data_IF_615850263023
#
_entry.id   IF_615850263023
#
_cell.length_a   1.000
_cell.length_b   1.000
_cell.length_c   1.000
_cell.angle_alpha   90.00
_cell.angle_beta   90.00
_cell.angle_gamma   90.00
#
_symmetry.space_group_name_H-M   'P 1'
#
loop_
_entity.id
_entity.type
_entity.pdbx_description
1 polymer ?
#
# COMPACT_ATOMS: atom_id res chain seq x y z
N UNK A 1 59.40 -12.37 -15.29
CA UNK A 1 59.92 -12.94 -16.68
C UNK A 1 58.26 -13.09 -16.54
N UNK A 2 57.51 -12.39 -17.93
CA UNK A 2 58.04 -11.69 -18.71
C UNK A 2 57.03 -10.72 -19.18
N UNK A 3 57.35 -8.93 -19.46
CA UNK A 3 56.46 -8.27 -20.09
C UNK A 3 56.17 -8.35 -21.70
N UNK A 4 55.14 -8.47 -21.89
CA UNK A 4 54.49 -7.54 -23.51
C UNK A 4 54.05 -6.24 -23.33
N UNK A 5 54.26 -5.55 -24.08
CA UNK A 5 54.23 -4.52 -24.62
C UNK A 5 52.30 -3.96 -25.12
N UNK A 6 52.54 -2.80 -25.00
CA UNK A 6 51.69 -1.60 -25.70
C UNK A 6 52.31 -1.44 -26.94
N UNK A 7 51.04 -1.19 -27.74
CA UNK A 7 51.21 0.29 -28.82
C UNK A 7 50.33 -0.41 -30.26
N UNK A 8 49.35 0.69 -30.44
CA UNK A 8 49.20 1.31 -31.81
C UNK A 8 47.90 1.96 -32.02
N UNK A 9 48.35 3.61 -31.76
CA UNK A 9 47.85 4.96 -32.49
C UNK A 9 47.67 5.18 -33.55
N UNK A 10 47.04 6.06 -34.11
CA UNK A 10 46.81 6.83 -35.21
C UNK A 10 46.05 6.18 -36.12
N UNK A 11 45.30 7.07 -37.31
CA UNK A 11 44.86 7.99 -37.57
C UNK A 11 43.75 8.04 -38.55
N UNK A 12 42.22 9.07 -38.36
CA UNK A 12 41.99 9.51 -39.22
C UNK A 12 40.28 10.36 -38.81
N UNK A 13 40.33 11.79 -38.47
CA UNK A 13 40.36 12.75 -38.92
C UNK A 13 38.86 13.17 -40.09
N UNK A 14 38.28 14.07 -39.42
CA UNK A 14 36.95 15.09 -40.05
C UNK A 14 35.73 14.25 -40.41
N UNK A 15 34.88 14.85 -39.54
CA UNK A 15 33.49 15.67 -40.24
C UNK A 15 32.77 16.18 -39.13
N UNK A 16 32.52 17.61 -39.30
CA UNK A 16 31.68 18.31 -38.38
C UNK A 16 31.53 19.34 -39.44
N UNK A 17 30.04 20.00 -38.70
CA UNK A 17 29.36 20.93 -39.53
C UNK A 17 28.28 20.43 -40.80
N UNK A 18 26.96 20.58 -40.51
CA UNK A 18 26.13 21.73 -40.86
C UNK A 18 24.52 20.67 -40.72
N UNK A 19 23.94 21.51 -39.62
CA UNK A 19 22.58 21.38 -39.17
C UNK A 19 22.05 22.11 -38.05
N UNK A 20 22.19 23.43 -38.47
CA UNK A 20 21.26 24.76 -38.06
C UNK A 20 21.54 25.90 -38.85
N UNK A 21 19.96 26.50 -38.86
CA UNK A 21 19.41 27.03 -40.07
C UNK A 21 18.44 26.29 -40.40
N UNK A 22 16.87 25.66 -39.68
CA UNK A 22 16.00 25.26 -40.54
C UNK A 22 14.66 25.53 -39.49
N UNK A 23 14.56 26.43 -38.39
CA UNK A 23 13.34 26.25 -36.98
C UNK A 23 13.28 27.16 -36.77
N UNK A 24 13.08 28.41 -37.16
CA UNK A 24 12.46 29.77 -37.31
C UNK A 24 11.47 30.41 -37.98
N UNK A 25 10.97 29.35 -38.36
CA UNK A 25 10.14 30.20 -39.67
C UNK A 25 8.95 29.88 -39.80
N UNK A 26 8.26 28.53 -38.81
CA UNK A 26 7.35 28.14 -38.91
C UNK A 26 5.96 28.36 -38.07
N UNK A 27 6.53 28.98 -36.69
CA UNK A 27 5.58 29.75 -35.73
C UNK A 27 4.72 30.96 -35.95
N UNK A 28 5.26 31.61 -36.85
CA UNK A 28 4.43 32.92 -37.26
C UNK A 28 2.99 33.14 -38.09
N UNK A 29 3.11 31.89 -39.11
CA UNK A 29 1.98 31.48 -39.86
C UNK A 29 0.56 30.82 -39.51
N UNK A 30 0.74 30.08 -38.35
CA UNK A 30 -0.34 29.52 -37.72
C UNK A 30 -1.47 30.34 -36.39
N UNK A 31 -0.42 32.15 -36.19
CA UNK A 31 -0.94 32.58 -35.35
C UNK A 31 -2.01 33.66 -36.00
N UNK A 32 -2.46 33.93 -36.94
CA UNK A 32 -3.68 34.84 -38.04
C UNK A 32 -4.50 34.36 -38.53
N UNK A 33 -4.78 32.96 -37.99
CA UNK A 33 -5.77 32.10 -39.30
C UNK A 33 -6.78 31.92 -38.08
N UNK A 34 -6.46 31.96 -36.29
CA UNK A 34 -7.33 31.41 -35.49
C UNK A 34 -8.16 32.54 -35.05
N UNK A 35 -7.96 34.42 -35.50
CA UNK A 35 -8.06 35.81 -34.93
C UNK A 35 -9.86 36.24 -35.92
N UNK A 36 -10.45 35.47 -36.84
CA UNK A 36 -11.22 35.74 -37.81
C UNK A 36 -12.27 35.12 -38.07
N UNK A 37 -12.50 34.01 -37.03
CA UNK A 37 -13.53 32.91 -37.16
C UNK A 37 -14.40 33.90 -35.66
N UNK A 38 -14.79 34.21 -35.38
CA UNK A 38 -15.36 34.82 -34.39
C UNK A 38 -16.66 35.74 -34.85
N UNK A 39 -17.50 35.98 -35.57
CA UNK A 39 -18.53 36.94 -35.77
C UNK A 39 -19.57 35.78 -36.66
N UNK A 40 -20.91 36.16 -36.00
CA UNK A 40 -22.28 36.10 -36.45
C UNK A 40 -22.56 34.69 -36.57
N UNK A 41 -23.25 34.17 -35.36
CA UNK A 41 -24.35 33.37 -35.62
C UNK A 41 -26.02 34.04 -34.70
N UNK A 42 -27.48 33.85 -35.50
CA UNK A 42 -28.19 34.87 -34.78
C UNK A 42 -28.77 33.73 -33.94
N UNK A 43 -29.53 34.78 -32.24
CA UNK A 43 -30.26 33.88 -30.97
C UNK A 43 -31.74 33.35 -31.98
N UNK A 44 -32.01 32.21 -32.20
CA UNK A 44 -33.57 31.65 -32.52
C UNK A 44 -33.99 31.33 -30.97
N UNK A 45 -34.84 31.86 -30.42
CA UNK A 45 -36.13 31.83 -29.97
C UNK A 45 -36.83 31.24 -30.47
N UNK A 46 -37.54 29.92 -30.04
CA UNK A 46 -38.67 29.23 -30.84
C UNK A 46 -39.46 28.50 -29.63
N UNK A 47 -40.92 29.01 -28.91
CA UNK A 47 -41.85 28.42 -27.83
C UNK A 47 -41.87 27.17 -27.88
N UNK A 48 -42.09 25.74 -27.36
CA UNK A 48 -42.89 24.66 -27.88
C UNK A 48 -43.17 24.28 -26.34
N UNK A 49 -43.89 24.15 -25.30
CA UNK A 49 -44.43 23.02 -24.79
C UNK A 49 -45.42 21.94 -25.30
N UNK A 50 -45.04 21.15 -24.67
CA UNK A 50 -45.95 19.80 -24.79
C UNK A 50 -45.79 18.94 -23.61
N UNK A 51 -46.49 18.56 -22.63
CA UNK A 51 -46.89 17.66 -21.61
C UNK A 51 -46.98 16.51 -22.96
N UNK A 52 -45.68 15.64 -22.14
CA UNK A 52 -46.04 14.18 -22.30
C UNK A 52 -45.01 12.95 -20.87
N UNK A 53 -45.92 11.84 -20.97
CA UNK A 53 -46.44 11.67 -19.67
C UNK A 53 -44.71 10.62 -18.88
N UNK A 54 -44.93 10.23 -17.79
CA UNK A 54 -44.55 9.03 -17.46
C UNK A 54 -43.97 8.43 -17.31
N UNK A 55 -43.58 7.75 -18.55
CA UNK A 55 -43.78 5.96 -18.08
C UNK A 55 -42.72 5.13 -19.35
N UNK A 56 -41.44 5.37 -19.46
CA UNK A 56 -40.65 4.40 -20.61
C UNK A 56 -39.21 4.31 -19.69
N UNK A 57 -39.24 3.94 -18.50
CA UNK A 57 -37.86 3.36 -17.92
C UNK A 57 -37.59 2.35 -18.51
N UNK A 58 -36.18 2.28 -19.53
CA UNK A 58 -35.07 1.54 -20.27
C UNK A 58 -35.12 0.53 -19.32
N UNK A 59 -35.37 -1.29 -19.88
CA UNK A 59 -35.12 -2.16 -19.29
C UNK A 59 -33.57 -1.77 -18.69
N UNK A 60 -32.50 -1.26 -19.17
CA UNK A 60 -31.43 -1.25 -18.55
C UNK A 60 -30.81 -0.75 -17.70
N UNK A 61 -31.78 0.59 -16.95
CA UNK A 61 -31.96 1.59 -15.68
C UNK A 61 -32.26 0.57 -14.56
N UNK A 62 -33.32 -0.80 -14.87
CA UNK A 62 -33.84 -1.71 -13.85
C UNK A 62 -32.64 -2.76 -13.05
N UNK A 63 -31.80 -3.41 -14.23
CA UNK A 63 -30.91 -4.14 -13.50
C UNK A 63 -29.90 -3.13 -12.84
N UNK A 64 -29.62 -1.81 -13.06
CA UNK A 64 -28.43 -1.01 -12.26
C UNK A 64 -29.04 -0.66 -10.84
N UNK A 65 -30.16 -0.66 -10.59
CA UNK A 65 -31.44 -0.38 -9.20
C UNK A 65 -30.84 -1.86 -8.01
N UNK A 66 -30.62 -2.98 -8.58
CA UNK A 66 -30.14 -4.03 -7.59
C UNK A 66 -28.49 -3.89 -7.06
N UNK A 67 -27.69 -2.91 -7.66
CA UNK A 67 -26.49 -3.19 -7.30
C UNK A 67 -25.91 -1.79 -6.30
N UNK A 68 -27.07 -1.04 -6.11
CA UNK A 68 -27.01 0.17 -5.40
C UNK A 68 -27.72 -0.28 -3.75
N UNK A 69 -26.84 -0.70 -2.74
CA UNK A 69 -27.42 -0.46 -1.18
C UNK A 69 -28.40 0.51 -0.92
N UNK A 70 -29.58 0.62 -0.54
CA UNK A 70 -30.35 1.86 0.08
C UNK A 70 -29.40 2.66 0.91
N UNK A 71 -29.39 4.07 0.10
CA UNK A 71 -29.04 5.60 0.82
C UNK A 71 -29.79 5.49 2.09
N UNK A 72 -28.12 5.94 3.45
CA UNK A 72 -28.74 6.81 4.63
C UNK A 72 -27.94 7.55 4.37
N UNK A 73 -28.63 8.84 4.68
CA UNK A 73 -27.16 10.07 4.52
C UNK A 73 -27.86 10.24 5.90
N UNK A 74 -26.41 10.01 6.66
CA UNK A 74 -25.82 10.62 8.13
C UNK A 74 -24.53 11.31 7.71
N UNK A 75 -24.74 12.63 7.72
CA UNK A 75 -23.39 13.33 8.72
C UNK A 75 -21.87 13.44 8.02
N UNK A 76 -21.35 12.54 7.54
CA UNK A 76 -20.29 12.78 6.55
C UNK A 76 -20.12 12.94 5.29
N UNK A 77 -19.30 14.50 5.32
CA UNK A 77 -18.96 15.13 4.02
C UNK A 77 -17.99 14.26 3.31
N UNK A 78 -17.51 12.88 3.63
CA UNK A 78 -17.05 12.54 2.47
C UNK A 78 -18.01 11.12 1.95
N UNK A 79 -18.01 11.24 0.69
CA UNK A 79 -18.92 10.58 0.25
C UNK A 79 -19.37 8.91 0.23
N UNK A 80 -19.91 8.23 1.49
CA UNK A 80 -20.02 6.82 1.39
C UNK A 80 -20.18 5.82 0.40
N UNK A 81 -20.55 6.00 -0.83
CA UNK A 81 -20.26 6.34 -2.08
C UNK A 81 -19.07 6.19 -3.11
N UNK A 82 -17.86 6.72 -2.56
CA UNK A 82 -17.07 6.85 -2.97
C UNK A 82 -16.42 5.30 -3.68
N UNK A 83 -16.45 4.53 -3.59
CA UNK A 83 -15.91 2.94 -4.07
C UNK A 83 -17.31 2.70 -5.14
N UNK A 84 -18.35 3.21 -4.72
CA UNK A 84 -19.33 2.73 -5.78
C UNK A 84 -19.65 3.37 -6.89
N UNK A 85 -18.97 4.95 -6.79
CA UNK A 85 -19.00 5.74 -7.78
C UNK A 85 -17.73 5.44 -8.90
N UNK A 86 -16.69 4.83 -8.06
CA UNK A 86 -15.52 4.57 -8.65
C UNK A 86 -15.93 3.12 -9.75
N UNK A 87 -15.96 2.00 -9.03
CA UNK A 87 -16.76 0.50 -9.67
C UNK A 87 -17.75 1.62 -11.07
N UNK A 88 -18.90 2.52 -10.89
CA UNK A 88 -20.09 2.79 -12.30
C UNK A 88 -18.53 3.73 -13.03
N UNK A 89 -17.88 4.02 -12.74
CA UNK A 89 -16.82 4.83 -13.77
C UNK A 89 -16.59 3.91 -14.92
N UNK A 90 -15.96 3.07 -13.89
CA UNK A 90 -14.59 2.12 -14.08
C UNK A 90 -15.28 0.87 -15.37
N UNK A 91 -16.33 0.51 -14.98
CA UNK A 91 -17.71 -0.06 -15.96
C UNK A 91 -17.83 0.49 -17.00
N UNK A 92 -18.20 1.85 -16.66
CA UNK A 92 -18.83 2.84 -17.98
C UNK A 92 -17.46 2.66 -19.11
N UNK A 93 -16.85 3.15 -18.69
CA UNK A 93 -15.19 3.23 -19.22
C UNK A 93 -14.76 1.88 -19.73
N UNK A 94 -15.21 1.16 -19.14
CA UNK A 94 -14.85 -0.62 -19.52
C UNK A 94 -15.46 -0.82 -21.01
N UNK A 95 -16.78 -0.79 -20.57
CA UNK A 95 -17.95 -1.05 -21.21
C UNK A 95 -17.50 -0.08 -22.58
N UNK A 96 -17.76 1.26 -22.82
CA UNK A 96 -17.15 2.36 -24.18
C UNK A 96 -15.57 1.67 -24.69
N UNK A 97 -14.47 1.02 -24.01
CA UNK A 97 -13.46 0.58 -24.69
C UNK A 97 -14.02 -0.89 -25.21
N UNK A 98 -14.77 -1.56 -24.62
CA UNK A 98 -14.97 -3.01 -25.46
C UNK A 98 -16.15 -2.31 -26.22
N UNK A 99 -16.83 -1.44 -26.66
CA UNK A 99 -17.75 -1.33 -27.57
C UNK A 99 -16.52 -0.87 -29.03
N UNK A 100 -16.05 0.15 -28.75
CA UNK A 100 -15.19 1.39 -29.51
C UNK A 100 -13.96 -0.03 -29.42
N UNK A 101 -14.18 -0.37 -30.84
CA UNK A 101 -12.40 -1.56 -31.24
C UNK A 101 -11.40 -0.92 -30.09
N UNK A 102 -10.73 -2.53 -30.20
CA UNK A 102 -9.89 -2.99 -29.54
C UNK A 102 -8.47 -1.59 -29.42
N UNK A 103 -8.53 -0.93 -30.15
CA UNK A 103 -7.40 -0.56 -30.93
C UNK A 103 -7.17 0.97 -30.17
N UNK A 104 -8.28 1.38 -29.45
CA UNK A 104 -9.11 2.59 -28.56
C UNK A 104 -9.06 2.76 -26.95
N UNK A 105 -8.65 1.28 -26.54
CA UNK A 105 -8.55 1.22 -25.18
C UNK A 105 -6.81 1.72 -24.53
N UNK A 106 -6.95 1.98 -23.03
CA UNK A 106 -5.89 2.32 -22.71
C UNK A 106 -5.08 0.69 -22.43
N UNK A 107 -3.70 1.28 -22.42
CA UNK A 107 -3.21 -0.39 -22.26
C UNK A 107 -3.61 -0.51 -20.41
N UNK A 108 -3.81 -1.77 -20.14
CA UNK A 108 -4.27 -2.63 -19.51
C UNK A 108 -5.67 -2.14 -19.00
N UNK A 109 -6.24 -1.57 -19.67
CA UNK A 109 -7.81 -1.16 -19.25
C UNK A 109 -8.77 -2.57 -19.65
N UNK A 110 -8.56 -3.47 -20.40
CA UNK A 110 -9.03 -4.56 -20.43
C UNK A 110 -8.59 -5.49 -19.60
N UNK A 111 -7.78 -5.60 -18.82
CA UNK A 111 -7.28 -6.35 -17.94
C UNK A 111 -7.96 -5.92 -16.81
N UNK A 112 -9.18 -7.19 -16.17
CA UNK A 112 -9.90 -6.70 -14.83
C UNK A 112 -9.27 -7.02 -13.29
N UNK A 113 -8.95 -6.81 -12.67
CA UNK A 113 -8.92 -6.99 -11.15
C UNK A 113 -9.89 -6.59 -10.36
N UNK A 114 -10.40 -7.54 -9.51
CA UNK A 114 -11.29 -7.82 -8.44
C UNK A 114 -10.85 -7.71 -7.00
N UNK A 115 -10.87 -6.51 -6.35
CA UNK A 115 -10.56 -6.31 -4.98
C UNK A 115 -11.59 -6.76 -3.70
N UNK A 116 -11.35 -8.02 -3.61
CA UNK A 116 -12.78 -8.65 -2.74
C UNK A 116 -11.80 -7.97 -1.15
N UNK A 117 -10.77 -7.97 -0.60
CA UNK A 117 -10.23 -7.42 0.54
C UNK A 117 -11.14 -6.72 0.89
N UNK A 118 -11.22 -6.51 2.36
CA UNK A 118 -12.75 -4.78 3.04
C UNK A 118 -11.60 -4.00 3.10
N UNK A 119 -10.06 -4.15 3.23
CA UNK A 119 -9.33 -2.96 3.39
C UNK A 119 -9.39 -2.01 1.98
N UNK A 120 -9.70 -2.93 1.06
CA UNK A 120 -9.55 -1.91 -0.56
C UNK A 120 -11.06 -0.50 -0.03
N UNK A 121 -11.86 -1.18 0.32
CA UNK A 121 -12.84 -0.28 0.81
C UNK A 121 -12.87 0.37 1.72
N UNK A 122 -12.32 -0.11 3.27
CA UNK A 122 -12.20 0.67 4.46
C UNK A 122 -11.13 1.99 4.00
N UNK A 123 -10.17 2.13 3.90
CA UNK A 123 -9.38 2.76 3.47
C UNK A 123 -10.17 4.05 2.03
N UNK A 124 -10.88 4.10 1.36
CA UNK A 124 -11.56 4.51 0.73
C UNK A 124 -12.62 5.31 1.39
N UNK A 125 -12.92 4.62 2.67
CA UNK A 125 -13.33 5.20 4.22
C UNK A 125 -12.82 5.88 4.84
N UNK A 126 -11.62 6.28 4.18
CA UNK A 126 -10.67 7.12 5.85
C UNK A 126 -9.92 6.10 6.62
N UNK A 127 -9.95 4.51 6.44
CA UNK A 127 -9.32 3.94 7.62
C UNK A 127 -7.75 4.13 7.11
N UNK A 128 -7.00 4.19 7.87
CA UNK A 128 -5.72 4.50 8.08
C UNK A 128 -4.90 3.10 8.98
N UNK A 129 -5.64 1.59 9.29
CA UNK A 129 -4.19 0.57 9.50
C UNK A 129 -3.13 0.40 8.50
N UNK A 130 -2.11 -0.62 8.67
CA UNK A 130 -1.63 -0.68 7.87
C UNK A 130 -1.51 -1.73 6.84
N UNK A 131 -3.01 -2.48 7.19
CA UNK A 131 -3.72 -3.08 6.00
C UNK A 131 -3.85 -2.31 5.03
N UNK A 132 -4.81 -1.33 5.66
CA UNK A 132 -5.44 -0.18 4.73
C UNK A 132 -4.23 0.71 3.60
N UNK A 133 -3.41 0.84 4.31
CA UNK A 133 -1.87 1.77 3.59
C UNK A 133 -1.56 0.77 2.77
N UNK A 134 -1.61 -0.17 2.87
CA UNK A 134 -1.14 -1.48 1.75
C UNK A 134 -1.34 -1.93 0.52
N UNK A 135 -3.60 -1.17 1.05
CA UNK A 135 -4.60 -1.63 0.38
C UNK A 135 -4.35 0.13 -0.84
N UNK A 136 -4.03 0.81 -0.35
CA UNK A 136 -3.94 2.42 -0.71
C UNK A 136 -2.74 2.39 -1.84
N UNK A 137 -1.74 1.56 -1.40
CA UNK A 137 -0.55 1.82 -2.46
C UNK A 137 -0.72 0.65 -3.56
N UNK A 138 -1.71 -0.56 -3.03
CA UNK A 138 -2.22 -1.45 -4.52
C UNK A 138 -2.80 -0.79 -5.22
N UNK A 139 -3.62 0.02 -5.04
CA UNK A 139 -5.07 0.63 -5.13
C UNK A 139 -4.24 1.63 -6.50
N UNK A 140 -3.17 3.09 -5.71
CA UNK A 140 -2.28 3.73 -6.31
C UNK A 140 -1.63 3.18 -7.75
N UNK A 141 -1.05 1.92 -7.17
CA UNK A 141 -0.19 1.17 -8.53
C UNK A 141 -1.42 0.34 -9.70
N UNK A 142 -2.18 0.17 -9.39
CA UNK A 142 -2.96 -0.67 -10.76
C UNK A 142 -3.63 0.80 -11.03
N UNK A 143 -3.50 2.12 -10.40
CA UNK A 143 -4.65 3.38 -11.80
C UNK A 143 -3.02 3.73 -12.41
N UNK A 144 -1.72 3.93 -12.04
CA UNK A 144 -0.61 3.92 -12.79
C UNK A 144 -0.40 2.96 -13.40
N UNK A 145 -0.55 1.92 -13.10
CA UNK A 145 -0.46 0.69 -14.68
C UNK A 145 -1.61 0.72 -15.44
N UNK A 146 -2.48 1.44 -15.20
CA UNK A 146 -3.65 1.10 -16.25
C UNK A 146 -4.55 0.05 -15.95
N UNK A 147 -4.57 -0.60 -15.00
CA UNK A 147 -5.46 -1.71 -14.94
C UNK A 147 -6.99 -1.42 -14.85
N UNK A 148 -8.22 -1.83 -15.45
CA UNK A 148 -9.37 -1.77 -14.44
C UNK A 148 -9.57 -2.39 -13.39
N UNK A 149 -10.27 -1.80 -12.18
CA UNK A 149 -10.43 -2.75 -11.26
C UNK A 149 -12.21 -2.32 -10.23
N UNK A 150 -12.53 -3.46 -9.75
CA UNK A 150 -13.45 -3.13 -8.96
C UNK A 150 -12.90 -3.25 -7.46
N UNK A 151 -14.32 -2.76 -6.43
CA UNK A 151 -14.22 -3.35 -5.20
C UNK A 151 -15.67 -4.01 -4.93
N UNK A 152 -15.12 -5.69 -5.22
CA UNK A 152 -16.14 -6.25 -4.91
C UNK A 152 -16.51 -6.99 -3.31
N UNK A 153 -15.97 -6.48 -2.40
CA UNK A 153 -16.13 -6.68 -1.01
C UNK A 153 -17.72 -5.98 -0.33
N UNK A 154 -18.08 -6.89 0.18
CA UNK A 154 -19.31 -6.15 1.34
C UNK A 154 -18.91 -5.67 2.61
N UNK A 155 -19.43 -4.43 2.79
CA UNK A 155 -18.86 -4.02 4.07
C UNK A 155 -20.91 -3.43 4.41
N UNK A 156 -21.55 -3.84 5.68
CA UNK A 156 -22.60 -3.86 5.78
C UNK A 156 -22.55 -3.01 7.37
N UNK A 157 -21.47 -2.18 7.41
CA UNK A 157 -21.42 -1.74 9.13
C UNK A 157 -21.33 -2.27 10.18
N UNK A 158 -21.67 -3.82 9.98
CA UNK A 158 -21.46 -4.96 11.39
C UNK A 158 -20.65 -5.94 10.89
N UNK A 159 -20.87 -6.21 10.25
CA UNK A 159 -19.88 -7.89 9.68
C UNK A 159 -19.33 -7.51 8.61
N UNK A 160 -18.13 -8.09 8.08
CA UNK A 160 -17.61 -8.47 7.13
C UNK A 160 -18.32 -9.59 6.60
N UNK A 161 -18.56 -9.64 5.03
CA UNK A 161 -19.29 -11.06 4.16
C UNK A 161 -18.37 -12.04 4.52
N UNK A 162 -18.23 -12.95 5.06
CA UNK A 162 -17.54 -14.38 4.85
C UNK A 162 -16.97 -14.52 3.51
N UNK A 163 -17.92 -14.49 2.19
CA UNK A 163 -17.59 -15.22 1.17
C UNK A 163 -17.76 -13.92 -0.01
N UNK A 164 -17.44 -14.49 -0.78
CA UNK A 164 -16.80 -13.66 -2.23
C UNK A 164 -18.35 -13.94 -3.04
N UNK A 165 -19.34 -13.79 -2.86
CA UNK A 165 -20.69 -14.01 -3.61
C UNK A 165 -20.71 -12.72 -4.65
N UNK A 166 -20.35 -11.45 -4.30
CA UNK A 166 -20.66 -10.29 -4.88
C UNK A 166 -19.33 -10.59 -5.79
N UNK A 167 -18.49 -11.33 -5.78
CA UNK A 167 -16.92 -11.12 -6.75
C UNK A 167 -17.21 -11.72 -7.76
N UNK A 168 -17.88 -13.43 -7.58
CA UNK A 168 -18.54 -13.83 -8.68
C UNK A 168 -19.42 -13.43 -9.18
N UNK A 169 -20.26 -12.41 -8.86
CA UNK A 169 -21.19 -12.01 -9.77
C UNK A 169 -20.29 -10.69 -10.71
N UNK A 170 -19.26 -9.95 -10.53
CA UNK A 170 -18.60 -9.26 -11.06
C UNK A 170 -17.47 -10.46 -11.70
N UNK A 171 -17.24 -11.50 -11.76
CA UNK A 171 -16.10 -12.45 -12.23
C UNK A 171 -17.25 -12.80 -13.82
N UNK A 172 -18.91 -12.97 -13.30
CA UNK A 172 -19.55 -13.76 -14.43
C UNK A 172 -19.74 -12.64 -15.58
N UNK A 173 -19.68 -11.86 -14.86
CA UNK A 173 -20.07 -10.41 -16.51
C UNK A 173 -18.73 -10.10 -17.17
N UNK A 174 -17.43 -10.80 -16.64
CA UNK A 174 -16.50 -10.44 -17.37
C UNK A 174 -15.16 -11.46 -17.45
N UNK A 175 -15.71 -12.84 -17.89
CA UNK A 175 -14.61 -13.90 -16.92
C UNK A 175 -13.33 -13.78 -17.89
N UNK A 176 -13.32 -13.59 -19.07
CA UNK A 176 -12.10 -13.72 -19.46
C UNK A 176 -11.32 -12.68 -19.52
N UNK A 177 -11.80 -11.76 -19.10
CA UNK A 177 -11.44 -10.17 -18.85
C UNK A 177 -10.30 -10.10 -17.53
N UNK A 178 -10.78 -10.83 -16.46
CA UNK A 178 -10.58 -11.49 -14.94
C UNK A 178 -9.19 -11.80 -15.27
N UNK A 179 -8.40 -10.85 -14.89
CA UNK A 179 -6.84 -11.32 -15.14
C UNK A 179 -6.59 -11.90 -12.84
N UNK A 180 -7.13 -11.29 -12.26
CA UNK A 180 -6.71 -11.65 -10.64
C UNK A 180 -7.91 -11.29 -9.75
N UNK A 181 -8.50 -12.26 -8.81
CA UNK A 181 -8.76 -11.40 -7.43
C UNK A 181 -7.80 -11.37 -6.31
N UNK A 182 -8.12 -10.42 -5.64
CA UNK A 182 -7.15 -9.71 -4.46
C UNK A 182 -8.29 -10.19 -3.03
N UNK A 183 -8.17 -11.06 -2.32
CA UNK A 183 -9.17 -11.36 -1.57
C UNK A 183 -8.43 -11.32 -0.13
N UNK A 184 -9.25 -11.71 1.18
CA UNK A 184 -8.68 -11.83 2.25
C UNK A 184 -8.37 -13.09 2.66
N UNK A 185 -7.53 -13.43 3.48
CA UNK A 185 -7.01 -14.96 3.29
C UNK A 185 -8.27 -15.86 3.27
N UNK A 186 -9.29 -15.43 5.22
CA UNK A 186 -10.41 -16.07 4.75
C UNK A 186 -11.14 -16.42 3.93
N UNK A 187 -11.38 -14.99 3.30
CA UNK A 187 -11.92 -15.07 1.90
C UNK A 187 -11.71 -16.52 0.85
N UNK A 188 -10.70 -15.93 0.89
CA UNK A 188 -10.02 -17.37 -0.14
C UNK A 188 -10.32 -18.79 0.35
N UNK A 189 -9.90 -19.44 1.50
CA UNK A 189 -10.15 -20.39 1.97
C UNK A 189 -11.54 -20.70 1.89
N UNK A 190 -12.76 -19.99 2.36
CA UNK A 190 -14.04 -19.70 2.42
C UNK A 190 -14.39 -20.60 0.85
N UNK A 191 -14.10 -19.83 -0.13
CA UNK A 191 -14.06 -19.59 -1.41
C UNK A 191 -13.50 -21.12 -2.11
N UNK A 192 -12.18 -21.26 -1.52
CA UNK A 192 -12.03 -22.70 -2.24
C UNK A 192 -12.80 -23.91 -1.62
N UNK A 193 -13.36 -23.91 -0.36
CA UNK A 193 -13.85 -25.01 0.15
C UNK A 193 -15.68 -24.64 -0.53
N UNK A 194 -16.22 -23.71 -1.36
CA UNK A 194 -17.63 -23.53 -1.98
C UNK A 194 -17.55 -23.68 -3.06
N UNK A 195 -18.07 -25.18 -3.75
CA UNK A 195 -18.04 -25.64 -5.05
C UNK A 195 -18.72 -24.28 -5.63
N UNK A 196 -19.72 -23.55 -5.34
CA UNK A 196 -20.22 -22.11 -6.13
C UNK A 196 -19.42 -21.66 -6.48
N UNK A 197 -18.36 -21.34 -5.36
CA UNK A 197 -17.54 -20.06 -5.57
C UNK A 197 -16.30 -20.45 -6.92
N UNK A 198 -15.78 -21.76 -6.73
CA UNK A 198 -14.16 -21.71 -7.70
C UNK A 198 -14.77 -22.69 -8.58
N UNK A 199 -14.12 -22.44 -9.77
CA UNK A 199 -14.57 -23.03 -11.09
C UNK A 199 -14.27 -24.45 -10.67
N UNK A 200 -15.20 -25.75 -11.68
CA UNK A 200 -15.53 -26.98 -11.14
C UNK A 200 -15.99 -27.57 -11.88
N UNK A 201 -16.44 -28.46 -12.50
CA UNK A 201 -17.22 -29.35 -13.04
C UNK A 201 -19.03 -28.93 -13.00
N UNK A 202 -19.14 -28.96 -12.00
CA UNK A 202 -20.65 -28.43 -11.35
C UNK A 202 -20.62 -27.08 -11.47
N UNK A 203 -19.32 -26.15 -11.58
CA UNK A 203 -19.81 -24.73 -11.47
C UNK A 203 -18.73 -24.18 -12.66
N UNK A 204 -18.47 -24.58 -13.98
CA UNK A 204 -18.06 -23.60 -14.94
C UNK A 204 -18.02 -22.60 -15.17
N UNK A 205 -18.66 -21.49 -14.47
CA UNK A 205 -18.56 -20.47 -14.17
C UNK A 205 -17.76 -19.77 -12.50
N UNK A 206 -17.42 -20.45 -12.59
CA UNK A 206 -16.60 -20.50 -10.67
C UNK A 206 -15.58 -19.86 -11.28
N UNK A 207 -14.94 -19.17 -10.47
CA UNK A 207 -13.40 -17.71 -10.52
C UNK A 207 -12.51 -19.20 -10.28
N UNK A 208 -11.68 -19.54 -11.52
CA UNK A 208 -10.53 -20.34 -11.49
C UNK A 208 -9.42 -20.09 -10.21
N UNK A 209 -9.19 -21.33 -9.40
CA UNK A 209 -8.23 -20.80 -7.84
C UNK A 209 -7.28 -20.64 -7.97
N UNK A 210 -6.33 -20.11 -9.39
CA UNK A 210 -5.51 -19.90 -9.58
C UNK A 210 -5.29 -18.34 -9.90
N UNK A 211 -6.64 -17.96 -10.13
CA UNK A 211 -6.34 -16.23 -10.60
C UNK A 211 -7.22 -15.75 -8.32
N UNK A 212 -7.36 -16.43 -7.75
CA UNK A 212 -7.33 -15.97 -6.28
C UNK A 212 -6.06 -15.84 -5.38
N UNK A 213 -5.62 -14.46 -5.09
CA UNK A 213 -4.53 -14.33 -4.19
C UNK A 213 -4.84 -13.61 -2.99
N UNK A 214 -4.56 -14.53 -2.13
CA UNK A 214 -4.44 -14.43 -0.40
C UNK A 214 -4.12 -12.71 -0.52
N UNK A 215 -4.38 -11.38 -0.02
CA UNK A 215 -3.90 -10.03 0.70
C UNK A 215 -4.03 -10.65 2.34
N UNK A 216 -2.69 -10.87 3.07
CA UNK A 216 -2.57 -11.53 3.64
C UNK A 216 -1.13 -10.22 4.77
N UNK A 217 -1.57 -9.46 5.58
CA UNK A 217 -0.58 -8.97 6.62
C UNK A 217 0.62 -9.51 7.07
N UNK A 218 0.16 -10.84 7.70
CA UNK A 218 1.36 -11.55 8.21
C UNK A 218 1.91 -12.55 7.39
N UNK A 219 3.14 -13.17 8.06
CA UNK A 219 3.64 -14.28 7.58
C UNK A 219 3.22 -15.44 7.69
N UNK A 220 3.62 -16.05 6.56
CA UNK A 220 3.27 -17.83 6.49
C UNK A 220 2.03 -17.45 5.73
N UNK A 221 2.33 -18.96 4.67
CA UNK A 221 0.57 -19.05 3.61
C UNK A 221 -0.75 -19.08 4.17
N UNK A 222 -1.35 -17.94 3.38
CA UNK A 222 -2.74 -17.52 3.75
C UNK A 222 -3.22 -18.02 2.27
N UNK A 223 -2.73 -19.08 1.49
CA UNK A 223 -3.90 -19.39 0.35
C UNK A 223 -3.83 -20.53 0.22
N UNK A 224 -4.83 -21.12 0.16
CA UNK A 224 -5.39 -22.96 -0.52
C UNK A 224 -3.68 -23.26 -1.26
N UNK A 225 -3.45 -22.44 -2.12
CA UNK A 225 -1.80 -22.91 -2.69
C UNK A 225 -0.80 -22.61 -2.68
N UNK A 226 -1.15 -22.10 -1.19
CA UNK A 226 0.28 -21.76 -0.30
C UNK A 226 0.80 -20.24 -0.40
N UNK A 227 2.47 -20.59 -0.16
CA UNK A 227 3.01 -19.04 -0.39
C UNK A 227 3.21 -18.56 -1.27
N UNK A 228 2.90 -18.79 -2.76
CA UNK A 228 3.39 -17.82 -4.41
C UNK A 228 1.87 -17.67 -3.66
N UNK A 229 0.62 -18.06 -4.01
CA UNK A 229 -0.44 -17.30 -3.85
C UNK A 229 -1.01 -16.20 -2.27
N UNK A 230 0.00 -15.91 -1.76
CA UNK A 230 0.09 -15.17 -0.64
C UNK A 230 0.46 -14.05 -1.12
N UNK A 231 0.08 -12.77 -0.98
CA UNK A 231 0.63 -11.53 -0.94
C UNK A 231 1.10 -10.95 0.37
N UNK A 232 1.85 -10.46 0.53
CA UNK A 232 2.66 -9.57 1.62
C UNK A 232 2.94 -8.67 1.60
N UNK A 233 2.57 -7.54 2.70
CA UNK A 233 3.01 -5.98 2.67
C UNK A 233 4.78 -6.21 2.65
N UNK A 234 5.18 -6.88 3.98
CA UNK A 234 6.79 -7.05 4.12
C UNK A 234 7.17 -8.08 3.14
N UNK A 235 8.94 -8.50 3.42
CA UNK A 235 9.50 -9.46 2.40
C UNK A 235 10.08 -10.26 4.27
N UNK A 236 9.15 -11.07 4.04
CA UNK A 236 8.74 -11.78 5.66
C UNK A 236 10.57 -12.34 5.68
N UNK A 237 10.88 -13.44 4.91
CA UNK A 237 12.01 -14.14 4.72
C UNK A 237 13.09 -13.21 5.02
N UNK A 238 13.30 -11.86 5.25
CA UNK A 238 14.37 -11.15 5.76
C UNK A 238 14.23 -10.91 7.06
N UNK A 239 13.76 -11.10 7.54
CA UNK A 239 12.78 -11.39 9.21
C UNK A 239 13.47 -12.55 9.83
N UNK A 240 12.72 -13.80 8.97
CA UNK A 240 13.92 -15.43 9.79
C UNK A 240 14.08 -15.79 8.29
N UNK A 241 15.12 -16.26 7.51
CA UNK A 241 15.95 -17.08 6.84
C UNK A 241 14.94 -18.35 6.42
N UNK A 242 14.36 -18.63 7.50
CA UNK A 242 13.96 -20.00 7.52
C UNK A 242 12.20 -20.23 7.25
N UNK A 243 11.65 -18.59 7.24
CA UNK A 243 10.64 -18.71 6.99
C UNK A 243 9.86 -18.84 5.01
N UNK A 244 9.67 -19.50 4.31
CA UNK A 244 9.36 -20.06 3.14
C UNK A 244 8.31 -18.42 2.91
N UNK A 245 8.93 -17.53 1.90
CA UNK A 245 8.77 -16.58 1.19
C UNK A 245 7.09 -16.25 0.93
N UNK A 246 6.39 -15.14 1.24
CA UNK A 246 5.17 -15.21 0.04
C UNK A 246 5.48 -14.04 -0.59
N UNK A 247 4.89 -14.26 -1.88
CA UNK A 247 4.60 -13.32 -2.60
C UNK A 247 4.85 -11.83 -2.53
N UNK A 248 6.23 -11.01 -2.32
CA UNK A 248 5.99 -9.80 -1.67
C UNK A 248 5.13 -8.88 -2.46
N UNK A 249 4.47 -8.11 -2.18
CA UNK A 249 3.97 -7.14 -3.12
C UNK A 249 4.30 -5.81 -2.49
N UNK A 250 4.42 -5.56 -1.01
CA UNK A 250 4.70 -4.65 -0.53
C UNK A 250 3.77 -3.12 -0.38
N UNK A 251 4.22 -2.30 -0.04
CA UNK A 251 3.76 -1.00 0.34
C UNK A 251 4.21 0.10 -0.02
N UNK A 252 4.01 1.85 -0.20
CA UNK A 252 4.92 2.99 -0.29
C UNK A 252 4.42 4.01 0.92
N UNK A 253 5.57 4.62 1.34
CA UNK A 253 4.75 5.66 2.71
C UNK A 253 5.36 7.04 1.17
N UNK A 254 6.26 7.56 0.25
CA UNK A 254 6.27 8.33 -0.45
C UNK A 254 5.11 8.98 -0.84
N UNK A 255 3.90 8.71 -0.97
CA UNK A 255 2.87 9.77 -1.33
C UNK A 255 2.31 10.78 0.09
N UNK A 256 2.53 9.61 1.19
CA UNK A 256 2.21 10.25 2.40
C UNK A 256 3.75 11.46 2.70
N UNK A 257 4.87 10.96 2.68
CA UNK A 257 5.67 11.67 2.66
C UNK A 257 6.01 13.06 1.82
N UNK A 258 5.67 13.03 0.36
CA UNK A 258 5.70 13.79 -0.39
C UNK A 258 4.54 14.80 -0.30
N UNK A 259 3.58 14.82 0.85
CA UNK A 259 2.64 15.76 1.10
C UNK A 259 3.32 16.84 2.16
N UNK A 260 4.22 16.14 2.74
CA UNK A 260 4.54 17.53 3.63
C UNK A 260 5.71 17.45 3.60
N UNK A 261 6.26 19.09 3.35
CA UNK A 261 7.85 19.34 3.64
C UNK A 261 8.43 18.57 4.55
N UNK A 262 9.81 18.69 4.05
CA UNK A 262 10.91 18.48 4.85
C UNK A 262 10.82 19.22 5.85
N UNK A 263 11.71 19.19 7.11
CA UNK A 263 11.60 20.45 7.93
C UNK A 263 12.79 19.96 8.45
N UNK A 264 14.16 20.95 8.28
CA UNK A 264 15.21 20.47 8.51
C UNK A 264 15.53 20.67 9.98
N UNK A 265 16.62 19.53 10.12
CA UNK A 265 16.87 19.90 11.57
C UNK A 265 17.02 20.70 12.56
N UNK A 266 17.96 21.85 12.19
CA UNK A 266 17.73 23.09 12.96
C UNK A 266 16.30 23.61 13.09
N UNK A 267 15.45 23.61 12.43
CA UNK A 267 14.12 24.10 12.19
C UNK A 267 13.41 23.38 13.34
N UNK A 268 13.23 22.09 13.61
CA UNK A 268 12.19 21.77 14.87
C UNK A 268 12.86 21.81 16.11
N UNK A 269 11.41 21.21 16.93
CA UNK A 269 10.77 21.86 18.34
C UNK A 269 12.06 22.36 19.11
N UNK A 270 12.28 23.02 19.71
CA UNK A 270 13.28 23.26 20.58
C UNK A 270 12.21 23.41 22.53
N UNK A 271 12.31 22.60 23.20
CA UNK A 271 13.53 21.53 23.51
C UNK A 271 13.37 20.55 22.58
N UNK A 272 14.22 19.49 22.51
CA UNK A 272 14.56 18.66 21.21
C UNK A 272 13.30 17.60 21.78
N UNK A 273 12.48 16.80 20.95
CA UNK A 273 11.98 16.04 21.35
C UNK A 273 11.58 14.61 20.31
N UNK A 274 10.94 13.78 21.17
CA UNK A 274 10.67 12.50 20.61
C UNK A 274 9.01 12.61 20.35
N UNK A 275 9.09 10.86 19.81
CA UNK A 275 7.44 10.54 18.93
C UNK A 275 7.65 8.96 19.75
N UNK A 276 6.81 8.92 20.93
CA UNK A 276 6.69 7.08 20.74
C UNK A 276 5.06 6.49 19.98
N UNK A 277 5.82 5.64 19.71
CA UNK A 277 4.91 5.01 18.16
C UNK A 277 4.17 3.86 19.05
N UNK A 278 3.02 4.25 19.30
CA UNK A 278 2.14 3.68 20.00
C UNK A 278 0.33 4.23 20.37
N UNK A 279 -0.47 3.93 19.18
CA UNK A 279 -1.89 4.82 18.71
C UNK A 279 -2.62 3.84 19.98
N UNK A 280 -2.31 2.95 20.80
CA UNK A 280 -3.06 2.26 21.66
C UNK A 280 -2.68 2.26 23.05
N UNK A 281 -3.51 2.65 24.15
CA UNK A 281 -2.65 2.77 25.41
C UNK A 281 -1.97 1.62 25.82
N UNK A 282 -2.73 0.37 25.28
CA UNK A 282 -2.88 -0.81 25.71
C UNK A 282 -1.34 -1.18 25.43
N UNK A 283 -0.67 -0.80 24.27
CA UNK A 283 0.92 -1.08 23.75
C UNK A 283 1.77 -0.60 25.09
N UNK A 284 1.40 0.13 26.30
CA UNK A 284 2.11 0.56 26.98
C UNK A 284 1.84 -0.19 28.50
N UNK A 285 1.32 -0.86 28.10
CA UNK A 285 1.24 -1.74 29.88
C UNK A 285 2.64 -2.88 29.93
N UNK A 286 2.68 -2.70 31.14
CA UNK A 286 4.36 -3.71 31.78
C UNK A 286 4.43 -4.71 30.72
N UNK A 287 3.69 -6.13 30.80
CA UNK A 287 3.13 -7.49 30.10
C UNK A 287 3.47 -6.60 28.61
N UNK A 288 3.59 -6.10 27.58
CA UNK A 288 3.39 -5.53 26.39
C UNK A 288 4.75 -4.72 25.83
N UNK A 289 5.23 -3.61 26.82
CA UNK A 289 5.99 -2.41 26.35
C UNK A 289 7.69 -3.05 26.27
N UNK A 290 8.23 -2.20 25.95
CA UNK A 290 9.61 -2.91 25.21
C UNK A 290 10.37 -1.91 26.91
N UNK A 291 9.94 -0.74 27.26
CA UNK A 291 10.62 0.41 27.95
C UNK A 291 10.08 0.48 29.43
N UNK A 292 10.24 -0.04 30.93
CA UNK A 292 9.96 0.67 31.90
C UNK A 292 9.47 2.12 32.25
N UNK A 293 8.81 2.62 32.79
CA UNK A 293 8.30 3.54 33.00
C UNK A 293 9.37 4.99 33.80
N UNK A 294 10.63 4.25 34.29
CA UNK A 294 11.72 4.90 35.00
C UNK A 294 12.73 5.06 33.32
N UNK A 295 12.68 4.70 32.64
CA UNK A 295 13.59 4.57 31.51
C UNK A 295 13.10 5.63 30.45
N UNK A 296 11.90 6.24 30.49
CA UNK A 296 11.14 7.75 29.76
C UNK A 296 11.97 8.66 30.79
N UNK A 297 11.96 8.74 31.99
CA UNK A 297 12.43 9.71 32.93
C UNK A 297 13.90 9.60 33.00
N UNK A 298 14.63 9.14 33.06
CA UNK A 298 16.14 9.03 32.81
C UNK A 298 16.22 9.86 31.99
N UNK A 299 16.10 9.23 30.50
CA UNK A 299 15.97 9.43 29.85
C UNK A 299 15.93 11.33 29.04
N UNK A 300 14.40 11.33 29.51
CA UNK A 300 14.11 12.96 29.50
C UNK A 300 15.22 14.07 30.32
N UNK A 301 15.68 13.27 31.52
CA UNK A 301 16.60 13.80 32.30
C UNK A 301 18.33 14.04 31.50
N UNK A 302 18.47 13.07 31.73
CA UNK A 302 19.32 12.91 30.75
C UNK A 302 19.65 13.24 28.89
N UNK A 303 18.74 13.59 28.16
CA UNK A 303 19.01 13.87 26.87
C UNK A 303 17.87 15.44 27.12
N UNK A 304 17.16 16.03 27.86
CA UNK A 304 16.67 17.18 27.27
C UNK A 304 15.49 17.20 26.56
N UNK A 305 15.24 15.80 26.23
CA UNK A 305 13.76 15.20 25.14
C UNK A 305 12.52 15.62 26.14
N UNK A 306 11.83 15.80 25.32
CA UNK A 306 10.13 16.03 25.64
C UNK A 306 9.52 14.72 24.89
N UNK A 307 8.89 13.95 25.60
CA UNK A 307 8.37 13.02 24.75
C UNK A 307 6.50 12.99 24.65
N UNK A 308 6.43 12.70 23.21
CA UNK A 308 5.13 12.88 22.57
C UNK A 308 4.65 11.44 22.36
N UNK A 309 3.28 11.23 22.47
CA UNK A 309 2.83 10.30 21.90
C UNK A 309 0.95 10.35 21.45
N UNK A 310 0.14 9.82 20.73
CA UNK A 310 -0.85 9.69 20.11
C UNK A 310 -1.98 8.38 20.57
N UNK A 311 -1.95 8.46 21.70
CA UNK A 311 -2.67 6.89 22.07
C UNK A 311 -4.45 7.03 22.41
N UNK A 312 -5.19 6.41 21.83
CA UNK A 312 -6.14 5.79 22.20
C UNK A 312 -6.39 4.78 23.68
N UNK A 313 -7.19 5.50 24.58
CA UNK A 313 -7.64 4.62 25.41
C UNK A 313 -6.71 5.08 26.83
N UNK A 314 -7.02 4.16 28.16
CA UNK A 314 -6.81 4.47 29.15
C UNK A 314 -5.33 4.27 29.39
N UNK A 315 -4.16 5.21 30.20
CA UNK A 315 -3.04 5.08 30.47
C UNK A 315 -2.76 3.66 31.58
N UNK A 316 -1.86 3.25 31.60
CA UNK A 316 -1.54 2.25 33.04
C UNK A 316 -1.58 3.23 33.95
N UNK A 317 -1.80 3.03 35.24
CA UNK A 317 -1.66 3.81 36.50
C UNK A 317 0.02 4.68 36.46
N UNK A 318 1.33 3.89 36.60
CA UNK A 318 1.89 3.94 36.41
C UNK A 318 3.06 4.57 35.04
N UNK A 319 2.36 4.73 34.36
CA UNK A 319 2.81 5.63 33.14
C UNK A 319 3.27 6.75 33.19
N UNK A 320 4.47 6.88 32.73
CA UNK A 320 4.83 8.25 33.35
C UNK A 320 4.21 9.32 32.80
N UNK A 321 3.56 10.09 32.65
CA UNK A 321 2.41 11.23 32.21
C UNK A 321 3.37 13.05 32.45
N UNK A 322 4.09 12.74 33.65
CA UNK A 322 5.04 13.94 33.88
C UNK A 322 6.03 14.21 32.89
N UNK A 323 6.58 13.09 32.13
CA UNK A 323 7.54 13.37 31.02
C UNK A 323 7.36 13.02 29.45
N UNK A 324 6.13 11.81 29.84
CA UNK A 324 5.38 11.83 28.45
C UNK A 324 3.97 12.69 27.92
N UNK A 325 3.76 13.23 27.07
CA UNK A 325 2.47 14.16 26.61
C UNK A 325 1.70 12.91 25.79
N UNK A 326 0.37 12.90 26.22
CA UNK A 326 -0.83 12.13 25.36
C UNK A 326 -0.98 13.21 24.30
N UNK A 327 -1.11 13.12 22.98
CA UNK A 327 -1.56 13.97 22.24
C UNK A 327 -3.23 13.76 21.55
N UNK A 328 -3.54 12.08 22.50
CA UNK A 328 -4.64 11.47 22.02
C UNK A 328 -4.76 11.38 20.52
N UNK A 329 -5.74 10.34 19.81
CA UNK A 329 -5.77 10.16 18.25
C UNK A 329 -5.80 11.77 18.01
N UNK A 330 -4.93 11.84 16.84
CA UNK A 330 -4.77 12.84 15.97
C UNK A 330 -5.54 12.75 14.62
N UNK A 331 -6.20 13.96 13.28
CA UNK A 331 -5.88 13.59 11.80
C UNK A 331 -4.81 12.95 11.31
N UNK A 332 -4.62 12.42 10.12
CA UNK A 332 -3.47 11.86 10.04
C UNK A 332 -2.02 13.00 9.08
N UNK A 333 -2.96 13.84 8.47
CA UNK A 333 -1.97 15.04 8.62
C UNK A 333 -1.62 15.70 9.51
N UNK A 334 -2.10 15.99 10.79
CA UNK A 334 -1.44 16.38 12.02
C UNK A 334 -0.76 15.72 12.48
N UNK A 335 -0.81 14.38 12.01
CA UNK A 335 -0.05 13.43 13.00
C UNK A 335 1.02 13.65 12.20
N UNK A 336 1.26 13.29 10.67
CA UNK A 336 2.79 13.94 10.06
C UNK A 336 3.45 15.12 9.93
N UNK A 337 2.36 15.92 10.08
CA UNK A 337 3.05 17.11 10.29
C UNK A 337 3.51 16.71 11.96
N UNK A 338 3.16 16.73 12.98
CA UNK A 338 3.59 16.19 14.73
C UNK A 338 4.91 15.40 14.06
N UNK A 339 4.97 13.92 13.66
CA UNK A 339 6.07 13.44 13.28
C UNK A 339 7.30 14.15 13.09
N UNK A 340 6.80 14.78 11.47
CA UNK A 340 8.33 15.72 10.97
C UNK A 340 9.02 16.58 11.67
N UNK A 341 8.30 16.69 12.92
CA UNK A 341 8.73 18.16 14.36
C UNK A 341 9.67 17.38 14.86
N UNK A 342 9.70 16.36 15.06
CA UNK A 342 10.21 15.71 15.84
C UNK A 342 11.78 15.34 15.68
N UNK A 343 12.34 15.00 16.82
CA UNK A 343 14.17 14.60 16.70
C UNK A 343 14.26 13.11 16.49
N UNK A 344 13.49 12.64 17.40
CA UNK A 344 13.83 10.71 16.81
C UNK A 344 12.16 10.19 16.85
N UNK A 345 12.17 8.83 16.46
CA UNK A 345 10.92 8.16 16.90
C UNK A 345 11.17 6.89 17.69
N UNK A 346 10.51 6.86 18.64
CA UNK A 346 10.79 5.27 19.15
C UNK A 346 9.59 4.29 19.40
N UNK A 347 9.77 3.43 19.03
CA UNK A 347 9.32 1.90 18.94
C UNK A 347 8.60 1.48 20.13
N UNK A 348 8.29 1.07 21.11
CA UNK A 348 7.48 0.84 22.64
C UNK A 348 7.33 -0.73 22.62
N UNK A 349 7.95 -1.22 20.97
CA UNK A 349 7.09 -2.53 21.46
C UNK A 349 6.01 -3.39 20.44
N UNK A 350 5.16 -2.55 20.48
CA UNK A 350 3.54 -2.89 20.04
C UNK A 350 3.26 -1.28 19.15
N UNK A 351 2.35 -1.27 18.09
CA UNK A 351 2.27 -2.48 16.97
C UNK A 351 3.62 -3.15 16.55
N UNK A 352 3.52 -4.84 16.05
CA UNK A 352 4.80 -5.17 14.99
C UNK A 352 4.69 -4.45 13.74
N UNK A 353 5.54 -4.20 12.93
CA UNK A 353 5.69 -3.82 11.67
C UNK A 353 5.00 -2.62 11.08
N UNK A 354 4.95 -2.10 12.09
CA UNK A 354 4.03 -0.20 11.77
C UNK A 354 4.51 0.68 10.55
N UNK A 355 3.84 1.03 9.35
CA UNK A 355 4.43 1.39 8.35
C UNK A 355 5.03 3.16 9.24
N UNK A 356 4.29 3.49 9.88
CA UNK A 356 4.98 4.72 10.80
C UNK A 356 6.29 4.63 11.02
N UNK A 357 7.28 3.44 11.44
CA UNK A 357 8.72 3.86 11.32
C UNK A 357 9.11 4.34 10.06
N UNK A 358 8.58 3.42 8.86
CA UNK A 358 9.39 3.89 7.12
C UNK A 358 8.59 5.55 7.45
N UNK A 359 7.50 5.98 8.05
CA UNK A 359 7.11 7.19 7.93
C UNK A 359 8.20 8.00 8.53
N UNK A 360 8.64 7.42 9.72
CA UNK A 360 9.20 8.52 10.50
C UNK A 360 10.29 8.87 9.67
N UNK A 361 11.27 7.83 9.56
CA UNK A 361 12.59 7.66 8.13
C UNK A 361 12.58 8.57 7.09
N UNK A 362 11.38 8.71 6.53
CA UNK A 362 11.05 9.29 5.01
C UNK A 362 10.92 10.87 5.34
N UNK A 363 10.53 11.25 6.32
CA UNK A 363 10.31 12.48 7.26
C UNK A 363 11.73 13.12 7.63
N UNK A 364 12.75 12.53 7.25
CA UNK A 364 14.14 12.43 8.13
C UNK A 364 14.27 12.49 9.74
N UNK A 365 13.76 11.45 10.22
CA UNK A 365 13.40 11.37 11.71
C UNK A 365 13.98 9.77 11.87
N UNK A 366 15.16 9.80 12.47
CA UNK A 366 15.78 8.53 13.26
C UNK A 366 14.57 7.58 14.13
N UNK A 367 14.78 6.26 14.42
CA UNK A 367 14.21 5.44 14.33
C UNK A 367 14.64 4.84 15.76
N UNK A 368 14.21 4.20 17.28
CA UNK A 368 14.46 3.86 17.91
C UNK A 368 13.59 2.67 17.53
N UNK A 369 14.38 1.02 17.30
CA UNK A 369 14.09 -0.14 17.20
C UNK A 369 14.00 -1.20 18.59
N UNK A 370 13.04 -1.20 19.22
CA UNK A 370 12.96 -2.06 20.26
C UNK A 370 13.87 -3.50 19.46
N UNK A 371 14.07 -4.07 20.18
CA UNK A 371 14.99 -5.85 19.93
C UNK A 371 14.19 -6.22 21.05
N UNK A 372 12.88 -7.12 20.94
CA UNK A 372 12.29 -7.57 21.81
C UNK A 372 12.74 -8.91 22.57
N UNK A 373 13.60 -9.69 21.90
CA UNK A 373 13.71 -11.35 21.79
C UNK A 373 15.28 -11.26 21.09
N UNK A 374 16.14 -12.54 21.66
CA UNK A 374 17.59 -12.34 21.13
C UNK A 374 17.67 -13.47 21.76
N UNK A 375 19.01 -14.51 21.08
CA UNK A 375 19.37 -15.22 21.34
C UNK A 375 21.12 -15.22 22.08
N UNK A 376 20.67 -14.80 23.57
CA UNK A 376 21.87 -14.57 24.28
C UNK A 376 23.34 -14.96 24.63
N UNK A 377 23.21 -16.01 23.46
CA UNK A 377 25.03 -16.68 23.40
C UNK A 377 25.36 -16.46 22.25
N UNK A 378 24.66 -15.42 21.31
CA UNK A 378 24.34 -14.86 19.99
C UNK A 378 24.04 -13.58 19.98
N UNK A 379 24.17 -12.62 20.71
CA UNK A 379 23.21 -11.22 20.44
C UNK A 379 23.41 -10.29 19.26
N UNK A 380 24.53 -10.30 18.76
CA UNK A 380 25.21 -9.82 17.35
C UNK A 380 23.99 -10.28 15.91
N UNK A 381 23.58 -11.66 16.21
CA UNK A 381 22.74 -12.09 15.31
C UNK A 381 21.66 -12.24 15.04
N UNK A 382 21.45 -10.76 13.78
CA UNK A 382 19.88 -9.97 13.29
C UNK A 382 19.07 -11.19 12.87
N UNK A 383 18.97 -12.66 12.29
CA UNK A 383 18.60 -13.43 12.17
C UNK A 383 17.28 -14.01 13.89
N UNK A 384 18.40 -14.15 14.47
CA UNK A 384 17.54 -14.57 16.18
C UNK A 384 17.15 -13.58 16.82
N UNK A 385 16.83 -12.08 16.17
CA UNK A 385 16.14 -10.85 16.76
C UNK A 385 14.95 -10.87 16.33
N UNK A 386 13.90 -11.02 17.30
CA UNK A 386 12.72 -10.48 17.11
C UNK A 386 12.33 -8.98 17.30
N UNK A 387 12.05 -8.42 16.93
CA UNK A 387 12.09 -6.84 16.67
C UNK A 387 11.08 -6.32 16.73
N UNK A 388 10.52 -4.98 17.08
CA UNK A 388 8.95 -4.36 16.59
C UNK A 388 8.31 -3.97 15.15
N UNK A 389 9.65 -3.85 14.61
CA UNK A 389 9.65 -3.77 13.61
C UNK A 389 11.23 -4.99 12.57
N UNK A 390 10.74 -5.65 12.61
CA UNK A 390 11.84 -6.92 12.13
C UNK A 390 12.57 -6.50 10.51
N UNK A 391 11.18 -6.10 9.54
CA UNK A 391 12.20 -5.37 8.53
C UNK A 391 13.05 -4.27 8.72
N UNK A 392 13.09 -3.48 9.67
CA UNK A 392 13.84 -2.41 9.83
C UNK A 392 15.31 -2.80 10.56
N UNK A 393 14.92 -4.10 10.97
CA UNK A 393 16.45 -4.28 12.08
C UNK A 393 17.79 -5.16 11.11
N UNK A 394 17.72 -4.67 9.85
CA UNK A 394 18.76 -4.72 8.93
C UNK A 394 19.39 -3.02 8.73
N UNK A 395 18.80 -2.23 9.28
CA UNK A 395 18.92 -0.85 9.36
C UNK A 395 19.91 -0.36 10.48
N UNK A 396 20.96 0.22 9.83
CA UNK A 396 22.18 0.71 10.99
C UNK A 396 21.88 2.25 11.49
N UNK A 397 22.75 2.34 12.32
CA UNK A 397 22.55 3.94 12.37
C UNK A 397 23.09 4.91 11.43
N UNK A 398 23.09 6.00 11.13
CA UNK A 398 21.84 7.08 11.88
C UNK A 398 20.49 7.05 11.38
N UNK A 399 20.18 5.64 10.61
CA UNK A 399 19.18 5.86 10.71
C UNK A 399 18.25 4.92 11.35
N UNK A 400 18.58 3.94 11.56
CA UNK A 400 17.59 3.01 13.00
C UNK A 400 18.50 2.32 14.13
N UNK A 401 18.22 2.61 14.84
CA UNK A 401 19.10 2.29 16.27
C UNK A 401 18.03 1.24 16.75
N UNK A 402 18.93 -0.10 16.79
CA UNK A 402 18.08 -0.91 17.69
C UNK A 402 19.12 -1.37 18.96
N UNK A 403 17.92 -1.36 19.49
CA UNK A 403 17.94 -1.46 21.26
C UNK A 403 17.67 -2.42 21.96
N UNK A 404 18.40 -3.52 22.84
CA UNK A 404 17.29 -4.30 23.40
C UNK A 404 16.17 -4.52 24.38
N UNK A 405 15.46 -4.96 24.55
CA UNK A 405 14.34 -4.41 25.57
C UNK A 405 14.74 -4.60 27.20
N UNK A 406 14.80 -3.64 27.71
CA UNK A 406 15.13 -3.18 29.17
C UNK A 406 16.43 -2.40 29.22
N UNK A 407 17.32 -2.73 28.13
CA UNK A 407 18.60 -1.55 28.40
C UNK A 407 18.52 -0.76 28.23
N UNK A 408 18.56 0.30 29.29
CA UNK A 408 17.73 1.31 29.65
C UNK A 408 19.40 2.58 29.47
N UNK A 409 20.46 2.22 29.28
CA UNK A 409 21.36 3.00 28.83
C UNK A 409 21.69 2.75 27.53
N UNK A 410 21.41 2.10 26.87
CA UNK A 410 21.75 1.45 25.37
C UNK A 410 20.34 2.85 24.58
N UNK A 411 19.01 2.46 25.18
CA UNK A 411 18.17 3.34 25.13
C UNK A 411 18.39 5.02 25.10
N UNK A 412 19.12 5.56 26.22
CA UNK A 412 19.34 7.19 26.54
C UNK A 412 20.37 7.26 25.25
N UNK A 413 21.68 6.22 25.04
CA UNK A 413 22.41 6.35 24.23
C UNK A 413 22.15 6.53 22.83
N UNK A 414 20.91 5.81 22.34
CA UNK A 414 20.50 6.13 21.19
C UNK A 414 19.80 7.34 21.37
N UNK A 415 18.78 7.42 21.50
CA UNK A 415 18.48 8.97 21.74
C UNK A 415 19.61 10.05 21.48
N UNK A 416 20.68 10.32 22.33
CA UNK A 416 21.81 11.29 22.17
C UNK A 416 22.34 11.55 20.76
N UNK A 417 22.91 10.11 20.16
CA UNK A 417 23.04 9.57 19.23
C UNK A 417 22.35 10.01 17.97
N UNK A 418 20.90 9.87 17.78
CA UNK A 418 20.01 10.02 17.44
C UNK A 418 19.98 11.98 16.78
N UNK A 419 20.30 12.67 17.95
CA UNK A 419 20.09 13.91 18.30
C UNK A 419 21.48 14.66 17.57
N UNK A 420 22.75 13.50 17.33
CA UNK A 420 23.59 14.48 17.28
C UNK A 420 24.13 13.73 15.81
N UNK A 421 23.06 12.97 15.25
CA UNK A 421 23.13 12.24 13.59
C UNK A 421 21.88 12.75 13.13
N UNK A 422 21.52 13.84 12.34
CA UNK A 422 20.57 13.82 11.76
C UNK A 422 20.49 13.42 10.61
N UNK A 423 19.38 12.72 10.00
CA UNK A 423 18.73 12.51 8.54
C UNK A 423 18.01 13.42 7.49
N UNK A 424 18.46 13.38 6.70
CA UNK A 424 17.55 13.98 5.69
C UNK A 424 16.39 12.63 5.36
N UNK A 425 15.48 13.07 4.56
CA UNK A 425 14.85 12.32 3.88
C UNK A 425 15.00 10.97 3.07
N UNK A 426 14.64 9.70 4.11
CA UNK A 426 15.04 8.73 3.60
C UNK A 426 13.28 7.68 3.37
N UNK A 427 13.75 7.26 2.02
CA UNK A 427 12.70 6.45 1.76
C UNK A 427 13.49 5.00 1.06
N UNK A 428 13.41 3.93 1.53
CA UNK A 428 14.11 2.72 1.03
C UNK A 428 13.38 2.46 0.12
N UNK A 429 14.62 2.07 -1.38
CA UNK A 429 13.97 1.87 -2.46
C UNK A 429 12.94 0.84 -2.79
N UNK A 430 12.59 -0.10 -1.76
CA UNK A 430 11.48 -1.28 -1.44
C UNK A 430 10.10 -0.35 -1.61
N UNK A 431 10.09 0.41 -0.57
CA UNK A 431 8.82 1.05 0.15
C UNK A 431 8.67 2.32 -1.01
N UNK A 432 9.28 2.55 -2.52
CA UNK A 432 9.06 3.74 -3.33
C UNK A 432 7.37 3.51 -4.09
N UNK A 433 6.61 3.68 -4.43
CA UNK A 433 5.85 3.71 -5.41
C UNK A 433 5.87 3.01 -6.33
N UNK A 434 7.25 3.32 -7.34
CA UNK A 434 7.41 2.47 -8.34
C UNK A 434 8.21 1.35 -7.97
N UNK A 435 8.35 1.24 -6.97
CA UNK A 435 8.92 -0.65 -6.48
C UNK A 435 7.50 -1.19 -6.58
N UNK A 436 6.54 -0.50 -6.04
CA UNK A 436 5.55 -0.90 -5.75
C UNK A 436 4.79 -1.57 -6.93
N UNK A 437 4.59 -0.65 -7.87
CA UNK A 437 4.03 -0.71 -9.44
C UNK A 437 4.99 -1.45 -10.26
N UNK A 438 6.42 -2.00 -10.03
CA UNK A 438 6.89 -2.75 -10.80
C UNK A 438 6.49 -4.50 -10.47
N UNK A 439 6.51 -4.39 -8.76
CA UNK A 439 6.00 -5.83 -8.31
C UNK A 439 5.22 -6.30 -8.56
N UNK A 440 3.68 -5.44 -8.17
CA UNK A 440 2.18 -5.53 -8.41
C UNK A 440 1.98 -5.73 -10.22
N UNK A 441 3.01 -5.15 -11.36
CA UNK A 441 2.97 -5.27 -12.75
C UNK A 441 3.47 -6.67 -13.30
N UNK A 442 4.52 -7.57 -11.96
CA UNK A 442 5.10 -8.42 -12.31
C UNK A 442 4.04 -9.76 -11.90
N UNK A 443 3.72 -9.63 -10.91
CA UNK A 443 2.33 -10.32 -10.09
C UNK A 443 1.26 -10.55 -11.08
N UNK A 444 1.27 -9.48 -11.47
CA UNK A 444 -0.04 -9.36 -12.41
C UNK A 444 -0.12 -10.36 -14.04
N UNK A 445 0.91 -10.18 -14.57
CA UNK A 445 1.37 -10.67 -16.08
C UNK A 445 2.38 -12.10 -15.67
N UNK A 446 2.00 -12.29 -14.49
CA UNK A 446 2.93 -13.55 -13.99
C UNK A 446 1.42 -14.68 -14.48
N UNK A 447 1.53 -16.28 -14.97
CA UNK A 447 1.04 -17.22 -15.81
C UNK A 447 0.84 -18.12 -14.21
N UNK A 448 -0.42 -17.69 -13.59
CA UNK A 448 -0.82 -18.58 -12.42
C UNK A 448 -1.77 -19.29 -13.18
N UNK A 449 -1.75 -19.56 -13.98
CA UNK A 449 -2.23 -20.66 -14.59
C UNK A 449 -1.29 -22.13 -14.80
N UNK A 450 -0.44 -21.85 -15.44
CA UNK A 450 0.86 -22.83 -15.52
C UNK A 450 1.77 -22.94 -14.29
N UNK A 451 1.83 -21.80 -12.88
CA UNK A 451 2.34 -22.15 -12.13
C UNK A 451 1.30 -22.89 -10.96
N UNK A 452 -0.24 -22.95 -11.31
CA UNK A 452 -1.04 -24.03 -10.75
C UNK A 452 -0.91 -25.53 -11.11
N UNK A 453 -0.69 -25.41 -12.53
CA UNK A 453 -0.52 -26.56 -12.89
C UNK A 453 1.01 -27.76 -12.41
N UNK A 454 1.79 -26.72 -12.48
CA UNK A 454 3.28 -27.14 -12.08
C UNK A 454 2.98 -27.93 -10.55
N UNK A 455 1.98 -26.90 -9.69
CA UNK A 455 1.82 -27.11 -8.43
C UNK A 455 0.82 -28.65 -7.95
N UNK A 456 0.18 -29.04 -8.89
CA UNK A 456 -0.82 -29.84 -8.85
C UNK A 456 0.45 -31.27 -9.51
N UNK A 457 1.08 -31.28 -10.65
CA UNK A 457 2.01 -32.19 -10.97
C UNK A 457 2.80 -32.83 -9.65
N UNK A 458 3.66 -31.65 -9.10
CA UNK A 458 4.44 -31.89 -7.80
C UNK A 458 3.41 -32.30 -6.65
N UNK A 459 2.74 -32.08 -6.61
CA UNK A 459 1.60 -32.52 -5.45
C UNK A 459 1.15 -33.96 -5.78
N UNK A 460 0.70 -34.62 -7.48
CA UNK A 460 0.67 -35.67 -7.92
C UNK A 460 1.67 -36.41 -7.91
N UNK A 461 3.10 -35.73 -8.05
CA UNK A 461 4.47 -36.83 -7.34
C UNK A 461 4.82 -37.40 -6.45
N UNK A 462 3.61 -36.63 -5.03
CA UNK A 462 3.80 -36.80 -3.92
C UNK A 462 2.73 -37.72 -3.55
N UNK A 463 1.84 -38.11 -4.34
CA UNK A 463 0.87 -38.68 -4.59
C UNK A 463 -0.43 -37.97 -3.15
N UNK A 464 -0.22 -36.86 -3.33
CA UNK A 464 -1.44 -35.92 -2.78
C UNK A 464 -2.53 -36.07 -4.26
N UNK A 465 -4.19 -36.01 -3.87
CA UNK A 465 -5.01 -35.55 -4.71
C UNK A 465 -5.16 -34.43 -5.11
N UNK A 466 -5.11 -34.32 -6.36
CA UNK A 466 -5.41 -33.15 -7.06
C UNK A 466 -6.89 -32.24 -6.67
N UNK A 467 -6.02 -30.92 -6.09
CA UNK A 467 -7.40 -29.98 -5.46
C UNK A 467 -8.12 -29.27 -5.94
N UNK A 468 -8.09 -28.86 -7.34
CA UNK A 468 -8.89 -28.15 -8.13
C UNK A 468 -8.83 -28.83 -9.69
N UNK A 469 -9.87 -28.11 -10.35
CA UNK A 469 -9.14 -28.41 -12.15
C UNK A 469 -8.70 -27.33 -12.47
N UNK A 470 -7.76 -27.22 -13.49
CA UNK A 470 -7.36 -26.40 -14.42
C UNK A 470 -8.23 -26.34 -15.29
#
# INVERSE_FOLDING_TARGET
MGTWNLRHASSRIRRKLNLKIFTLGFIAFVGLFLSLWRSTIPSIYLPFGRLEDPEERSSSQRGMENFSPHRKAVGSTASWNGWIDHNQRALRQLLVCLERDSHTCRRNQTSVILLASYHFIAQQEGHIGGEEIWAQSTVAALDTLGYTYFFTSHWDGARIQQGLSRTIDYYRMFPDLVKAVIAESDQAFNCFDDPRCILNRDNPYGIPVWKILSFSFWAGPASPLGHKWTLSPEEYNREHSWVVPNTYLGYSVEPGCRNISFLPHEQRKTPHSAFLIAKDAKYLHPDIHAWEPETYREAAKMTGVQFFMGADGSLPNDFPIDVVENLDQMPQDWFYQMLSSVNVAIGVGRPWTSPTMYDALCLGVPVVNPILEWDTNDPSNRDKWVAQHAALKDLDPPYVYNVFKNDMQSFIKAIQSALSNPIESFILERMRMRAVEDRLGRILETDWQYEAENLLEERMKKGETPLFTV
#
